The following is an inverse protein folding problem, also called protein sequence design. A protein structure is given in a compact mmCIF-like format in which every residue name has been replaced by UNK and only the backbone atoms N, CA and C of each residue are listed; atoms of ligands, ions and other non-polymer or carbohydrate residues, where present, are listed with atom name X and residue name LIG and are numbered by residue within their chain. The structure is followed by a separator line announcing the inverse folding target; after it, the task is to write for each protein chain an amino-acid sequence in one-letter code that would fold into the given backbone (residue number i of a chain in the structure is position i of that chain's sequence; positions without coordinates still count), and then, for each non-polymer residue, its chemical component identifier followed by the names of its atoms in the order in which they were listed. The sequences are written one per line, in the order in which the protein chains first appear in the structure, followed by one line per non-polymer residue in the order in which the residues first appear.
data_IF_894179741431
#
_entry.id   IF_894179741431
#
_cell.length_a   1.000
_cell.length_b   1.000
_cell.length_c   1.000
_cell.angle_alpha   90.00
_cell.angle_beta   90.00
_cell.angle_gamma   90.00
#
_symmetry.space_group_name_H-M   'P 1'
#
loop_
_entity.id
_entity.type
_entity.pdbx_description
1 polymer ?
#
# COMPACT_ATOMS: atom_id res chain seq x y z
N UNK A 1 12.62 -2.23 -25.18
CA UNK A 1 11.98 -3.58 -24.87
C UNK A 1 11.65 -3.47 -23.00
N UNK A 2 10.74 -3.78 -22.28
CA UNK A 2 10.51 -3.41 -20.94
C UNK A 2 10.92 -5.23 -20.41
N UNK A 3 12.56 -5.52 -20.63
CA UNK A 3 12.72 -6.44 -20.35
C UNK A 3 13.81 -6.54 -18.65
N UNK A 4 13.82 -5.11 -18.22
CA UNK A 4 15.03 -5.36 -16.74
C UNK A 4 13.96 -4.05 -16.18
N UNK A 5 14.12 -3.85 -14.78
CA UNK A 5 13.66 -3.34 -13.95
C UNK A 5 13.60 -1.86 -13.95
N UNK A 6 15.12 -1.55 -14.44
CA UNK A 6 15.31 -0.21 -14.75
C UNK A 6 14.53 0.13 -15.93
N UNK A 7 14.14 -0.74 -17.05
CA UNK A 7 13.45 -0.60 -18.08
C UNK A 7 11.99 -0.69 -18.00
N UNK A 8 11.17 -1.25 -16.88
CA UNK A 8 10.00 -0.79 -16.19
C UNK A 8 9.68 0.30 -15.87
N UNK A 9 10.32 0.56 -14.88
CA UNK A 9 10.64 2.27 -13.99
C UNK A 9 11.03 3.13 -14.92
N UNK A 10 11.78 3.43 -16.26
CA UNK A 10 11.54 4.21 -17.24
C UNK A 10 10.52 4.43 -17.89
N UNK A 11 9.62 3.27 -18.13
CA UNK A 11 8.56 3.26 -19.38
C UNK A 11 7.05 3.61 -18.21
N UNK A 12 7.27 3.30 -17.01
CA UNK A 12 6.11 3.89 -15.70
C UNK A 12 6.41 5.19 -15.50
N UNK A 13 7.96 5.57 -15.50
CA UNK A 13 7.82 7.28 -15.64
C UNK A 13 7.60 8.25 -16.18
N UNK A 14 7.98 7.45 -17.71
CA UNK A 14 7.68 8.64 -18.88
C UNK A 14 6.15 8.85 -19.37
N UNK A 15 5.49 7.90 -18.93
CA UNK A 15 4.03 7.54 -19.37
C UNK A 15 3.60 8.23 -17.87
N UNK A 16 3.75 8.33 -16.80
CA UNK A 16 3.20 9.35 -15.73
C UNK A 16 3.74 10.72 -15.94
N UNK A 17 4.94 11.11 -16.32
CA UNK A 17 5.40 12.83 -16.54
C UNK A 17 4.39 13.27 -18.05
N UNK A 18 4.08 12.48 -18.72
CA UNK A 18 3.25 12.76 -19.96
C UNK A 18 2.25 13.41 -19.50
N UNK A 19 1.68 12.10 -18.51
CA UNK A 19 0.03 12.30 -18.33
C UNK A 19 0.05 13.61 -17.34
N UNK A 20 0.99 14.04 -16.21
CA UNK A 20 1.34 14.90 -15.59
C UNK A 20 1.41 16.01 -16.77
N UNK A 21 2.28 16.10 -17.01
CA UNK A 21 2.25 17.27 -17.72
C UNK A 21 1.15 17.92 -18.66
N UNK A 22 0.39 17.20 -18.93
CA UNK A 22 -1.19 17.46 -20.15
C UNK A 22 -2.01 18.10 -18.70
N UNK A 23 -1.77 17.38 -17.45
CA UNK A 23 -2.77 17.91 -16.30
C UNK A 23 -2.31 19.34 -15.44
N UNK A 24 -1.17 19.18 -15.54
CA UNK A 24 -0.54 20.84 -15.05
C UNK A 24 -0.49 21.26 -16.36
N UNK A 25 -0.79 21.47 -17.51
CA UNK A 25 -1.42 22.11 -19.06
C UNK A 25 -2.96 22.41 -18.68
N UNK A 26 -3.65 21.33 -17.80
CA UNK A 26 -5.54 21.81 -17.64
C UNK A 26 -6.02 21.06 -19.26
N UNK A 27 -5.32 20.21 -19.66
CA UNK A 27 -5.80 19.53 -20.79
C UNK A 27 -6.37 18.60 -20.15
N UNK A 28 -7.18 17.50 -21.27
CA UNK A 28 -8.47 16.58 -21.30
C UNK A 28 -7.48 15.18 -22.03
N UNK A 29 -6.74 14.34 -21.31
CA UNK A 29 -6.25 13.06 -21.70
C UNK A 29 -7.38 12.36 -21.97
N UNK A 30 -7.01 11.75 -23.21
CA UNK A 30 -7.10 10.40 -23.82
C UNK A 30 -6.25 9.42 -23.98
N UNK A 31 -6.52 8.46 -22.97
CA UNK A 31 -5.23 7.41 -22.97
C UNK A 31 -5.60 6.17 -23.65
N UNK A 32 -5.33 5.61 -24.67
CA UNK A 32 -5.69 4.13 -25.14
C UNK A 32 -4.38 3.25 -24.65
N UNK A 33 -4.83 1.98 -24.32
CA UNK A 33 -4.01 0.77 -23.60
C UNK A 33 -4.11 -0.46 -24.11
N UNK A 34 -4.29 -0.15 -25.46
CA UNK A 34 -4.35 -1.16 -26.45
C UNK A 34 -3.25 -0.93 -27.37
N UNK A 35 -2.83 -2.14 -27.81
CA UNK A 35 -1.03 -1.97 -28.44
C UNK A 35 -0.42 -2.34 -26.88
N UNK A 36 1.32 -2.39 -27.84
CA UNK A 36 2.21 -2.77 -26.70
C UNK A 36 2.40 -3.75 -26.36
N UNK A 37 3.34 -4.12 -24.97
CA UNK A 37 3.05 -4.80 -24.41
C UNK A 37 2.21 -5.19 -23.40
N UNK A 38 1.49 -5.67 -22.66
CA UNK A 38 0.63 -6.17 -21.72
C UNK A 38 1.29 -5.36 -19.94
N UNK A 39 2.16 -5.11 -20.05
CA UNK A 39 3.24 -4.35 -18.74
C UNK A 39 2.98 -2.67 -19.20
N UNK A 40 2.86 -2.64 -20.26
CA UNK A 40 2.47 -0.88 -20.71
C UNK A 40 0.90 -0.62 -20.61
N UNK A 41 0.17 -1.38 -20.89
CA UNK A 41 -1.49 -1.24 -20.39
C UNK A 41 -1.71 -1.28 -18.90
N UNK A 42 -1.04 -2.08 -18.46
CA UNK A 42 -0.45 -2.21 -16.53
C UNK A 42 -0.64 -0.98 -16.29
N UNK A 43 0.81 -0.26 -16.60
CA UNK A 43 0.91 1.65 -16.10
C UNK A 43 0.33 2.08 -16.51
N UNK A 44 -0.80 2.17 -17.98
CA UNK A 44 -1.35 2.64 -18.14
C UNK A 44 -2.68 3.12 -17.29
N UNK A 45 -3.24 2.24 -16.58
CA UNK A 45 -4.26 1.93 -15.81
C UNK A 45 -3.72 2.86 -14.59
N UNK A 46 -2.28 2.25 -14.22
CA UNK A 46 -2.14 2.43 -12.81
C UNK A 46 -2.13 4.14 -12.65
N UNK A 47 -1.47 5.24 -13.97
CA UNK A 47 -1.12 6.26 -14.09
C UNK A 47 -2.47 6.56 -14.27
N UNK A 48 -3.71 6.41 -14.79
CA UNK A 48 -4.76 7.11 -14.53
C UNK A 48 -5.59 6.77 -13.50
N UNK A 49 -5.43 5.83 -12.73
CA UNK A 49 -5.91 5.99 -11.24
C UNK A 49 -5.66 7.31 -10.90
N UNK A 50 -4.04 7.31 -10.75
CA UNK A 50 -3.46 8.25 -10.24
C UNK A 50 -3.24 9.86 -10.28
N UNK A 51 -3.58 9.75 -11.66
CA UNK A 51 -3.45 11.07 -12.20
C UNK A 51 -4.78 11.65 -13.11
N UNK A 52 -5.73 10.89 -13.46
CA UNK A 52 -6.76 11.16 -14.06
C UNK A 52 -8.07 12.17 -13.08
N UNK A 53 -8.54 13.09 -13.69
CA UNK A 53 -10.10 13.46 -13.26
C UNK A 53 -11.01 13.02 -13.73
N UNK A 54 -12.18 13.41 -13.46
CA UNK A 54 -13.75 13.41 -14.03
C UNK A 54 -13.77 12.96 -15.61
N UNK A 55 -13.17 14.09 -16.25
CA UNK A 55 -13.48 14.88 -17.93
C UNK A 55 -12.46 13.39 -18.64
N UNK A 56 -11.61 13.01 -17.94
CA UNK A 56 -10.26 11.96 -18.71
C UNK A 56 -10.97 10.80 -19.14
N UNK A 57 -10.73 10.26 -19.59
CA UNK A 57 -10.95 8.71 -20.51
C UNK A 57 -9.80 7.94 -20.39
N UNK A 58 -10.15 6.49 -20.43
CA UNK A 58 -9.25 5.08 -20.72
C UNK A 58 -10.09 4.51 -21.51
N UNK A 59 -8.91 4.41 -22.42
CA UNK A 59 -9.47 3.58 -23.98
C UNK A 59 -9.22 2.06 -24.10
N UNK A 60 -9.64 1.05 -24.71
CA UNK A 60 -9.04 -0.05 -25.46
C UNK A 60 -9.61 -0.35 -26.32
N UNK A 61 -8.52 -0.64 -27.52
CA UNK A 61 -9.26 -1.12 -28.97
C UNK A 61 -9.32 -2.46 -29.13
N UNK A 62 -10.37 -2.63 -29.39
CA UNK A 62 -10.81 -4.13 -29.11
C UNK A 62 -11.11 -4.33 -30.90
N UNK A 63 -10.30 -5.38 -31.22
CA UNK A 63 -10.64 -6.01 -32.67
C UNK A 63 -10.72 -7.55 -32.63
N UNK A 64 -11.32 -7.61 -33.50
CA UNK A 64 -11.36 -9.36 -33.79
C UNK A 64 -11.87 -9.69 -35.35
N UNK A 65 -11.66 -10.96 -35.76
CA UNK A 65 -11.79 -11.60 -37.00
C UNK A 65 -10.75 -11.63 -37.53
N UNK A 66 -11.15 -10.83 -39.17
CA UNK A 66 -10.14 -10.96 -40.20
C UNK A 66 -9.43 -9.79 -40.52
N UNK A 67 -9.78 -8.79 -39.61
CA UNK A 67 -8.92 -7.46 -39.12
C UNK A 67 -7.80 -8.18 -38.27
N UNK A 68 -8.12 -8.58 -37.35
CA UNK A 68 -6.63 -9.32 -36.37
C UNK A 68 -5.76 -9.62 -37.01
N UNK A 69 -5.84 -10.38 -38.06
CA UNK A 69 -5.38 -11.38 -39.02
C UNK A 69 -4.27 -11.06 -40.35
N UNK A 70 -5.27 -10.12 -41.10
CA UNK A 70 -4.91 -9.44 -41.73
C UNK A 70 -3.62 -8.69 -41.81
N UNK A 71 -3.16 -8.30 -40.58
CA UNK A 71 -2.18 -7.11 -40.64
C UNK A 71 -2.31 -5.88 -41.16
N UNK A 72 -3.77 -5.08 -41.56
CA UNK A 72 -3.89 -4.20 -42.29
C UNK A 72 -3.46 -2.50 -40.72
N UNK A 73 -3.39 -1.75 -41.17
CA UNK A 73 -3.14 -0.65 -40.40
C UNK A 73 -4.43 -0.15 -39.95
N UNK A 74 -5.61 -0.14 -40.89
CA UNK A 74 -6.53 0.93 -40.92
C UNK A 74 -7.73 -0.23 -41.05
N UNK A 75 -8.91 -0.57 -40.07
CA UNK A 75 -10.26 -1.37 -40.57
C UNK A 75 -10.95 -0.39 -41.65
N UNK A 76 -11.85 -1.53 -42.08
CA UNK A 76 -12.53 -1.86 -43.58
C UNK A 76 -13.91 -1.30 -42.68
N UNK A 77 -14.95 -1.11 -43.76
CA UNK A 77 -16.11 -1.44 -43.13
C UNK A 77 -16.88 -2.48 -43.13
N UNK A 78 -17.01 -2.83 -42.25
CA UNK A 78 -17.35 -4.48 -41.96
C UNK A 78 -16.58 -5.15 -40.87
N UNK A 79 -15.33 -4.72 -40.69
CA UNK A 79 -14.16 -5.13 -39.20
C UNK A 79 -14.79 -4.84 -38.46
N UNK A 80 -14.67 -5.54 -37.37
CA UNK A 80 -15.15 -5.71 -36.16
C UNK A 80 -13.93 -4.85 -34.93
N UNK A 81 -14.30 -3.50 -35.38
CA UNK A 81 -13.16 -3.11 -34.16
C UNK A 81 -14.21 -2.24 -33.54
N UNK A 82 -13.86 -2.04 -32.32
CA UNK A 82 -14.48 -1.01 -31.18
C UNK A 82 -13.69 0.00 -30.30
N UNK A 83 -13.80 0.58 -29.99
CA UNK A 83 -13.19 1.62 -28.69
C UNK A 83 -13.85 1.74 -27.37
N UNK A 84 -13.49 0.96 -26.62
CA UNK A 84 -13.99 0.60 -25.74
C UNK A 84 -13.92 1.27 -24.49
N UNK A 85 -14.53 2.38 -23.57
CA UNK A 85 -14.26 3.18 -22.50
C UNK A 85 -13.92 2.14 -21.21
N UNK A 86 -12.71 2.49 -20.57
CA UNK A 86 -12.85 1.30 -19.54
C UNK A 86 -13.03 2.41 -18.01
N UNK A 87 -13.49 1.94 -17.29
CA UNK A 87 -13.81 2.89 -16.13
C UNK A 87 -12.71 2.56 -15.16
N UNK A 88 -12.19 4.12 -14.70
CA UNK A 88 -11.20 4.24 -13.72
C UNK A 88 -11.66 4.94 -12.76
N UNK A 89 -11.40 3.62 -11.56
CA UNK A 89 -11.08 4.00 -9.93
C UNK A 89 -10.13 5.18 -9.63
N UNK A 90 -10.99 6.60 -9.68
CA UNK A 90 -9.85 8.00 -9.10
C UNK A 90 -9.62 7.70 -8.03
N UNK A 91 -8.62 7.68 -7.52
CA UNK A 91 -7.59 7.62 -6.47
C UNK A 91 -7.37 9.00 -5.53
N UNK A 92 -7.06 9.78 -6.28
CA UNK A 92 -6.84 11.53 -6.05
C UNK A 92 -8.16 11.81 -5.50
N UNK A 93 -9.77 11.27 -6.19
CA UNK A 93 -10.72 11.88 -5.47
C UNK A 93 -11.31 11.28 -4.04
N UNK A 94 -10.56 10.24 -3.59
CA UNK A 94 -10.97 9.63 -2.22
C UNK A 94 -10.01 9.52 -1.14
N UNK A 95 -8.79 10.12 -1.87
CA UNK A 95 -7.33 10.17 -0.32
C UNK A 95 -6.69 11.59 -0.58
N UNK A 96 -6.92 12.64 0.16
CA UNK A 96 -5.55 13.84 0.23
C UNK A 96 -4.54 13.25 -0.04
N UNK A 97 -3.77 12.05 1.05
CA UNK A 97 -2.36 11.78 0.61
C UNK A 97 -1.95 10.88 -0.86
N UNK A 98 -3.22 10.80 -1.35
CA UNK A 98 -3.00 10.34 -2.98
C UNK A 98 -2.50 11.65 -3.81
N UNK A 99 -3.84 12.67 -3.68
CA UNK A 99 -3.17 14.26 -4.09
C UNK A 99 -1.61 14.87 -4.02
N UNK A 100 -0.87 14.27 -3.03
CA UNK A 100 0.18 14.71 -2.44
C UNK A 100 1.25 13.88 -3.44
N UNK A 101 0.76 12.78 -3.43
CA UNK A 101 1.83 11.73 -4.30
C UNK A 101 1.34 12.31 -5.72
N UNK A 102 0.75 12.53 -6.29
CA UNK A 102 0.50 12.79 -7.42
C UNK A 102 1.49 13.89 -7.80
N UNK A 103 1.70 14.99 -7.10
CA UNK A 103 2.47 15.80 -6.84
C UNK A 103 4.24 15.83 -7.42
N UNK A 104 4.44 14.79 -6.88
CA UNK A 104 6.06 14.36 -6.68
C UNK A 104 6.52 13.36 -7.67
N UNK A 105 7.19 14.15 -8.33
CA UNK A 105 8.27 13.74 -9.17
C UNK A 105 8.31 12.42 -10.08
N UNK A 106 8.89 12.24 -9.32
CA UNK A 106 9.45 10.49 -9.67
C UNK A 106 8.05 9.52 -8.64
N UNK A 107 7.22 8.57 -9.52
CA UNK A 107 6.27 7.85 -8.43
C UNK A 107 6.59 6.52 -8.00
N UNK A 108 8.17 6.59 -8.24
CA UNK A 108 8.59 5.14 -7.22
C UNK A 108 9.08 6.13 -5.72
N UNK A 109 9.42 7.40 -5.99
CA UNK A 109 9.84 7.92 -5.14
C UNK A 109 8.67 8.21 -3.73
N UNK A 110 7.37 8.73 -4.81
CA UNK A 110 6.10 8.75 -3.79
C UNK A 110 5.51 7.54 -3.46
N UNK A 111 6.02 6.01 -4.16
CA UNK A 111 5.82 4.79 -3.53
C UNK A 111 6.24 4.62 -2.11
N UNK A 112 7.58 5.29 -2.46
CA UNK A 112 8.51 5.06 -1.14
C UNK A 112 8.49 5.79 -0.01
N UNK A 113 8.04 6.94 0.20
CA UNK A 113 7.35 7.69 0.58
C UNK A 113 6.29 7.61 1.82
N UNK A 114 5.33 6.62 0.90
CA UNK A 114 3.67 6.42 1.55
C UNK A 114 4.15 5.13 1.91
N UNK A 115 5.04 3.89 2.09
CA UNK A 115 5.53 3.18 2.50
C UNK A 115 6.14 3.67 3.68
N UNK A 116 6.94 4.35 4.03
CA UNK A 116 7.47 4.78 4.84
C UNK A 116 6.79 5.91 5.67
N UNK A 117 6.04 6.67 5.02
CA UNK A 117 4.92 7.34 5.80
C UNK A 117 4.07 6.34 6.81
N UNK A 118 3.47 4.64 5.69
CA UNK A 118 2.65 4.13 6.89
C UNK A 118 3.11 3.52 7.94
N UNK A 119 4.35 3.09 7.81
CA UNK A 119 5.22 2.33 8.60
C UNK A 119 5.82 3.10 9.81
N UNK A 120 5.82 5.03 9.92
CA UNK A 120 5.73 5.92 10.73
C UNK A 120 4.55 5.99 11.52
N UNK A 121 3.38 5.68 10.41
CA UNK A 121 1.88 5.96 11.70
C UNK A 121 2.12 4.65 12.24
N UNK A 122 2.20 3.59 12.21
CA UNK A 122 2.04 2.33 12.03
C UNK A 122 2.65 2.16 13.96
N UNK A 123 4.19 2.61 13.72
CA UNK A 123 5.01 2.11 14.63
C UNK A 123 4.66 3.34 16.21
N UNK A 124 4.32 4.53 15.34
CA UNK A 124 4.09 5.49 16.57
C UNK A 124 2.76 4.89 17.17
N UNK A 125 1.56 4.75 16.55
CA UNK A 125 0.62 4.25 17.57
C UNK A 125 0.56 3.14 18.00
N UNK A 126 2.07 2.20 17.81
CA UNK A 126 2.13 1.09 18.61
C UNK A 126 2.71 1.24 20.01
N UNK A 127 3.79 2.65 19.53
CA UNK A 127 4.26 3.35 20.62
C UNK A 127 3.70 4.07 21.75
N UNK A 128 2.76 4.88 21.34
CA UNK A 128 1.56 5.33 22.24
C UNK A 128 0.63 4.48 22.86
N UNK A 129 0.02 3.23 22.08
CA UNK A 129 -0.60 2.17 22.84
C UNK A 129 0.79 1.85 23.95
N UNK A 130 1.90 1.35 23.92
CA UNK A 130 2.50 0.81 24.82
C UNK A 130 2.80 1.93 25.97
N UNK A 131 3.37 2.86 25.67
CA UNK A 131 3.42 3.90 26.45
C UNK A 131 2.08 4.65 27.37
N UNK A 132 0.97 4.79 26.98
CA UNK A 132 0.16 5.55 27.13
C UNK A 132 -1.04 4.69 27.60
N UNK A 133 -1.30 3.53 27.33
CA UNK A 133 -2.63 2.53 27.44
C UNK A 133 -2.21 1.73 28.38
N UNK A 134 -0.99 1.62 28.29
CA UNK A 134 -0.22 -0.10 29.42
C UNK A 134 -0.03 0.37 30.60
N UNK A 135 -0.04 -0.12 31.48
CA UNK A 135 0.48 -0.13 32.64
C UNK A 135 1.86 -0.97 32.58
N UNK A 136 2.97 0.06 33.54
CA UNK A 136 4.73 -1.03 33.49
C UNK A 136 4.50 -2.21 33.33
N UNK A 137 4.05 -2.90 34.51
CA UNK A 137 3.74 -4.23 34.23
C UNK A 137 2.96 -5.29 33.02
N UNK A 138 1.64 -4.33 32.59
CA UNK A 138 1.32 -5.17 31.35
C UNK A 138 2.60 -4.90 30.26
N UNK A 139 2.76 -3.65 30.09
CA UNK A 139 4.25 -3.41 28.95
C UNK A 139 5.67 -4.78 29.04
N UNK A 140 5.81 -4.75 30.46
CA UNK A 140 6.53 -5.76 30.87
C UNK A 140 6.26 -7.03 29.75
N UNK A 141 5.38 -7.93 30.56
CA UNK A 141 4.20 -8.76 29.57
C UNK A 141 4.15 -8.80 28.34
N UNK A 142 3.84 -7.78 27.97
CA UNK A 142 3.55 -7.56 26.04
C UNK A 142 5.35 -7.39 25.54
N UNK A 143 5.93 -7.14 26.16
CA UNK A 143 7.40 -7.00 25.79
C UNK A 143 7.86 -8.32 25.32
N UNK A 144 7.96 -8.66 26.79
CA UNK A 144 8.67 -10.13 26.31
C UNK A 144 7.71 -10.94 25.21
N UNK A 145 6.45 -11.13 25.53
CA UNK A 145 5.63 -11.75 24.42
C UNK A 145 5.63 -11.28 22.70
N UNK A 146 5.84 -10.21 22.77
CA UNK A 146 6.22 -9.53 21.26
C UNK A 146 7.67 -9.71 20.71
N UNK A 147 8.23 -9.52 21.59
CA UNK A 147 10.11 -9.32 21.17
C UNK A 147 10.38 -10.96 21.01
N UNK A 148 9.98 -12.13 22.04
CA UNK A 148 10.52 -13.44 22.11
C UNK A 148 9.29 -14.54 21.78
N UNK A 149 8.24 -14.27 21.74
CA UNK A 149 6.68 -14.82 21.40
C UNK A 149 7.11 -15.97 22.44
N UNK A 150 7.19 -14.97 24.24
CA UNK A 150 7.82 -16.44 25.30
C UNK A 150 5.96 -16.48 25.63
N UNK A 151 5.78 -18.22 25.84
CA UNK A 151 4.57 -18.34 26.89
C UNK A 151 4.44 -17.70 28.00
N UNK A 152 2.62 -18.04 28.50
CA UNK A 152 2.45 -17.23 30.00
C UNK A 152 3.58 -17.71 31.05
N UNK A 153 4.01 -19.01 30.77
CA UNK A 153 4.87 -19.93 31.97
C UNK A 153 5.88 -19.31 31.81
N UNK A 154 6.83 -18.67 30.72
CA UNK A 154 7.75 -18.28 30.33
C UNK A 154 8.17 -16.69 30.79
N UNK A 155 7.11 -15.51 30.60
CA UNK A 155 7.18 -14.71 30.74
C UNK A 155 6.87 -14.35 32.33
N UNK A 156 5.70 -15.52 33.31
CA UNK A 156 5.98 -15.80 34.68
C UNK A 156 6.81 -16.08 35.52
N UNK A 157 7.98 -17.33 34.58
CA UNK A 157 9.69 -16.76 35.19
C UNK A 157 10.12 -15.75 35.15
N UNK A 158 10.36 -15.38 34.10
CA UNK A 158 11.26 -13.94 34.14
C UNK A 158 10.98 -13.00 34.62
N UNK A 159 9.11 -12.40 34.87
CA UNK A 159 8.78 -11.64 35.53
C UNK A 159 8.75 -12.12 37.16
N UNK A 160 9.34 -12.97 37.42
CA UNK A 160 8.93 -13.60 38.88
C UNK A 160 7.66 -13.58 38.93
N UNK A 161 6.67 -13.88 38.59
CA UNK A 161 5.19 -13.79 38.72
C UNK A 161 4.95 -15.37 38.72
N UNK A 162 2.99 -15.13 39.03
CA UNK A 162 2.43 -16.02 38.86
C UNK A 162 1.64 -16.00 37.32
N UNK A 163 1.50 -17.63 36.52
CA UNK A 163 1.09 -17.48 35.40
C UNK A 163 -0.43 -16.72 35.42
N UNK A 164 -0.50 -17.08 36.36
CA UNK A 164 -2.18 -16.52 36.92
C UNK A 164 -1.93 -15.00 36.40
N UNK A 165 -0.95 -14.50 36.76
CA UNK A 165 -1.22 -12.86 37.15
C UNK A 165 -0.42 -12.64 35.67
N UNK A 166 0.41 -13.23 35.12
CA UNK A 166 0.67 -13.11 33.63
C UNK A 166 -0.92 -12.86 32.57
N UNK A 167 -1.40 -13.81 33.01
CA UNK A 167 -2.39 -14.03 32.23
C UNK A 167 -3.71 -12.68 32.09
N UNK A 168 -3.54 -12.43 33.61
CA UNK A 168 -4.89 -11.33 33.59
C UNK A 168 -3.87 -10.20 33.03
N UNK A 169 -2.83 -9.71 32.94
CA UNK A 169 -1.96 -8.58 32.46
C UNK A 169 -2.45 -8.65 31.46
N UNK A 170 -2.40 -9.83 30.35
CA UNK A 170 -2.02 -10.29 28.81
C UNK A 170 -3.49 -9.57 28.15
N UNK A 171 -4.57 -10.78 29.05
CA UNK A 171 -6.14 -10.50 29.17
C UNK A 171 -6.83 -8.74 29.16
N UNK A 172 -5.72 -7.65 29.76
CA UNK A 172 -6.41 -6.82 30.20
C UNK A 172 -5.42 -5.70 28.87
N UNK A 173 -4.18 -6.41 28.54
CA UNK A 173 -3.86 -5.41 27.21
C UNK A 173 -4.27 -6.07 26.11
N UNK A 174 -5.03 -7.09 25.89
CA UNK A 174 -5.69 -7.21 24.77
C UNK A 174 -6.79 -6.42 24.68
N UNK A 175 -7.79 -6.15 25.65
CA UNK A 175 -9.00 -5.29 25.61
C UNK A 175 -8.89 -4.09 25.68
N UNK A 176 -7.66 -3.53 25.88
CA UNK A 176 -6.93 -2.14 25.68
C UNK A 176 -6.62 -2.13 24.40
N UNK A 177 -6.26 -3.13 23.29
CA UNK A 177 -5.80 -3.07 22.47
C UNK A 177 -7.37 -3.01 21.72
N UNK A 178 -8.14 -3.41 21.37
CA UNK A 178 -9.79 -3.81 21.21
C UNK A 178 -9.85 -2.36 20.96
N UNK A 179 -10.08 -1.29 22.29
CA UNK A 179 -10.19 -0.13 22.47
C UNK A 179 -9.48 0.64 21.53
N UNK A 180 -8.11 0.42 21.45
CA UNK A 180 -7.29 1.55 20.93
C UNK A 180 -7.20 1.24 19.45
N UNK A 181 -6.87 0.21 19.04
CA UNK A 181 -6.97 0.07 17.71
C UNK A 181 -8.58 -0.44 16.88
N UNK A 182 -9.36 0.13 17.67
CA UNK A 182 -11.12 -0.34 17.01
C UNK A 182 -11.14 -1.80 16.15
N UNK A 183 -10.39 -2.41 16.85
CA UNK A 183 -10.66 -4.05 16.39
C UNK A 183 -10.83 -5.15 17.35
N UNK A 184 -12.06 -6.01 16.77
CA UNK A 184 -12.73 -7.03 17.36
C UNK A 184 -11.44 -8.38 18.09
N UNK A 185 -12.01 -8.92 18.80
CA UNK A 185 -11.18 -9.68 19.60
C UNK A 185 -9.67 -10.20 19.21
N UNK A 186 -9.30 -9.50 20.01
CA UNK A 186 -7.61 -8.95 20.23
C UNK A 186 -7.29 -9.95 20.86
N UNK A 187 -6.72 -11.17 20.58
CA UNK A 187 -5.69 -12.24 20.74
C UNK A 187 -4.24 -11.85 20.87
N UNK A 188 -3.45 -12.79 20.95
CA UNK A 188 -2.20 -13.13 21.06
C UNK A 188 -1.56 -12.92 19.80
N UNK A 189 -1.72 -13.41 18.97
CA UNK A 189 -1.07 -13.47 17.23
C UNK A 189 -1.78 -11.59 17.46
N UNK A 190 -2.71 -11.37 16.80
CA UNK A 190 -3.14 -9.72 16.60
C UNK A 190 -2.66 -8.69 17.34
N UNK A 191 -1.99 -9.28 18.71
CA UNK A 191 -1.14 -8.07 19.51
C UNK A 191 0.31 -8.32 19.15
N UNK A 192 0.87 -9.29 19.09
CA UNK A 192 1.90 -9.26 18.27
C UNK A 192 2.36 -8.75 16.96
N UNK A 193 1.05 -9.18 15.60
CA UNK A 193 1.19 -8.20 14.56
C UNK A 193 1.34 -6.78 14.76
N UNK A 194 0.12 -6.03 15.82
CA UNK A 194 -0.03 -4.80 15.81
C UNK A 194 1.43 -4.19 16.58
N UNK A 195 2.06 -4.84 17.34
CA UNK A 195 3.35 -3.80 18.63
C UNK A 195 4.83 -4.84 17.58
N UNK A 196 4.77 -5.34 16.78
CA UNK A 196 5.81 -6.20 16.53
C UNK A 196 6.80 -5.00 15.35
N UNK A 197 6.52 -4.34 14.62
CA UNK A 197 6.78 -2.52 14.37
C UNK A 197 7.66 -1.95 15.13
N UNK A 198 6.93 -1.98 16.22
CA UNK A 198 7.65 -0.68 17.14
C UNK A 198 9.02 -1.61 18.11
N UNK A 199 8.82 -3.14 18.19
CA UNK A 199 10.33 -3.44 18.47
C UNK A 199 11.14 -3.64 17.69
N UNK A 200 10.94 -3.98 16.27
CA UNK A 200 11.95 -4.22 15.41
C UNK A 200 12.70 -3.02 14.81
N UNK A 201 11.70 -1.64 14.80
CA UNK A 201 12.75 -0.92 14.73
C UNK A 201 13.57 -0.40 16.03
N UNK A 202 13.06 -0.51 17.25
CA UNK A 202 13.81 -0.63 18.05
C UNK A 202 15.26 -1.16 18.65
N UNK A 203 14.91 -2.29 18.20
CA UNK A 203 16.31 -3.11 18.01
C UNK A 203 17.23 -2.53 16.86
N UNK A 204 16.74 -2.29 15.51
CA UNK A 204 17.87 -1.23 14.59
C UNK A 204 18.39 -0.67 15.35
N UNK A 205 17.74 0.37 15.97
CA UNK A 205 18.23 1.69 16.29
C UNK A 205 19.17 1.25 17.84
N UNK A 206 19.01 0.33 18.26
CA UNK A 206 20.09 -0.10 19.24
C UNK A 206 21.34 -1.01 19.05
N UNK A 207 21.30 -1.83 17.59
CA UNK A 207 22.32 -2.11 16.67
C UNK A 207 23.27 -1.37 15.60
N UNK A 208 22.68 -0.08 15.53
CA UNK A 208 23.50 0.97 14.43
C UNK A 208 23.84 2.14 15.80
N UNK A 209 24.14 1.79 17.31
CA UNK A 209 24.70 2.45 17.70
C UNK A 209 26.17 1.98 18.43
#
# INVERSE_FOLDING_TARGET
DVESEAASRAAFSLLFHLVRQAKLNQEQVHLCIAGGRKVTSIFGMAVAQLLFEESDCLWHLYSSGDFLTSKRLHPQPGDAVHLLRIPVALWSSVSPVLLDLAQIEDPFEAYERQRASKLRQEYQRAKEFLERKLTPNERQAVGLLVREMASDEEIAQRLIKSRRTVEQQLRSAYRKAEDYFEISEVGRVHLIALLKIYYTLEQTEAEGR
#
